data_IF_499264984865
#
_entry.id   IF_499264984865
#
_cell.length_a   1.000
_cell.length_b   1.000
_cell.length_c   1.000
_cell.angle_alpha   90.00
_cell.angle_beta   90.00
_cell.angle_gamma   90.00
#
_symmetry.space_group_name_H-M   'P 1'
#
loop_
_entity.id
_entity.type
_entity.pdbx_description
1 polymer ?
#
# COMPACT_ATOMS: atom_id res chain seq x y z
N UNK A 1 14.31 -11.37 21.08
CA UNK A 1 15.08 -10.24 20.15
C UNK A 1 15.22 -11.97 19.06
N UNK A 2 14.63 -12.33 18.55
CA UNK A 2 15.20 -13.91 17.86
C UNK A 2 15.82 -12.95 16.51
N UNK A 3 17.67 -13.54 16.74
CA UNK A 3 18.01 -13.28 15.32
C UNK A 3 17.55 -13.98 14.27
N UNK A 4 16.60 -12.86 13.25
CA UNK A 4 16.14 -13.74 11.63
C UNK A 4 17.32 -14.52 11.38
N UNK A 5 17.79 -15.70 11.37
CA UNK A 5 19.23 -16.25 10.12
C UNK A 5 19.54 -16.31 9.41
N UNK A 6 20.17 -15.22 8.53
CA UNK A 6 19.95 -15.31 6.50
C UNK A 6 19.91 -16.65 6.19
N UNK A 7 18.66 -16.41 5.69
CA UNK A 7 18.21 -17.89 4.79
C UNK A 7 19.91 -18.27 3.94
N UNK A 8 19.84 -19.20 3.98
CA UNK A 8 21.31 -20.00 2.95
C UNK A 8 20.84 -20.24 1.17
N UNK A 9 19.56 -19.50 1.47
CA UNK A 9 19.58 -18.85 -0.13
C UNK A 9 19.63 -17.71 -0.64
N UNK A 10 19.99 -16.62 0.13
CA UNK A 10 20.41 -16.08 0.41
C UNK A 10 22.05 -15.60 -0.17
N UNK A 11 22.58 -16.57 -0.26
CA UNK A 11 24.30 -17.12 -0.49
C UNK A 11 24.13 -17.34 -1.31
N UNK A 12 23.38 -17.52 -2.15
CA UNK A 12 23.09 -18.34 -4.07
C UNK A 12 23.39 -17.13 -4.82
N UNK A 13 23.41 -16.30 -4.51
CA UNK A 13 23.79 -14.80 -5.96
C UNK A 13 22.39 -14.47 -6.51
N UNK A 14 21.67 -15.41 -6.23
CA UNK A 14 20.03 -15.37 -6.85
C UNK A 14 19.19 -14.26 -6.30
N UNK A 15 18.82 -13.08 -7.21
CA UNK A 15 18.20 -11.88 -6.36
C UNK A 15 17.24 -12.15 -5.72
N UNK A 16 16.32 -13.07 -6.46
CA UNK A 16 14.84 -13.53 -6.12
C UNK A 16 14.70 -13.31 -4.59
N UNK A 17 15.84 -14.22 -4.05
CA UNK A 17 15.62 -14.68 -2.27
C UNK A 17 15.60 -13.24 -1.50
N UNK A 18 16.57 -12.21 -2.18
CA UNK A 18 16.77 -10.55 -1.81
C UNK A 18 15.03 -10.05 -1.53
N UNK A 19 14.67 -10.13 -2.73
CA UNK A 19 13.49 -9.37 -2.71
C UNK A 19 12.62 -10.35 -2.23
N UNK A 20 12.41 -11.65 -2.25
CA UNK A 20 11.63 -12.50 -1.55
C UNK A 20 11.77 -11.58 0.22
N UNK A 21 13.31 -12.05 0.71
CA UNK A 21 12.73 -11.37 2.33
C UNK A 21 12.58 -9.93 2.39
N UNK A 22 12.82 -8.97 1.51
CA UNK A 22 12.07 -8.07 1.32
C UNK A 22 10.54 -7.85 1.74
N UNK A 23 10.04 -8.32 1.10
CA UNK A 23 8.53 -9.10 0.51
C UNK A 23 8.00 -9.75 1.90
N UNK A 24 8.62 -10.60 2.77
CA UNK A 24 8.55 -11.04 4.00
C UNK A 24 8.13 -10.17 5.10
N UNK A 25 9.08 -9.13 4.42
CA UNK A 25 9.70 -7.83 5.93
C UNK A 25 8.05 -6.90 5.87
N UNK A 26 7.42 -6.25 4.60
CA UNK A 26 6.73 -5.79 4.17
C UNK A 26 5.50 -6.39 4.67
N UNK A 27 5.07 -7.69 4.67
CA UNK A 27 3.75 -8.86 4.81
C UNK A 27 4.00 -8.56 6.77
N UNK A 28 5.03 -8.87 7.18
CA UNK A 28 5.46 -8.80 8.74
C UNK A 28 5.02 -7.27 8.97
N UNK A 29 5.23 -6.16 8.71
CA UNK A 29 4.96 -5.03 8.58
C UNK A 29 3.25 -4.35 8.46
N UNK A 30 2.85 -5.04 7.24
CA UNK A 30 1.08 -5.37 7.36
C UNK A 30 0.78 -6.02 8.04
N UNK A 31 1.11 -7.47 8.56
CA UNK A 31 0.43 -7.90 9.94
C UNK A 31 0.34 -7.27 11.50
N UNK A 32 1.79 -6.74 11.20
CA UNK A 32 1.56 -6.01 12.74
C UNK A 32 0.60 -4.88 12.85
N UNK A 33 0.79 -4.30 12.06
CA UNK A 33 -0.46 -3.19 11.50
C UNK A 33 -1.82 -3.69 12.26
N UNK A 34 -2.27 -4.45 11.24
CA UNK A 34 -3.63 -5.42 11.14
C UNK A 34 -3.82 -5.97 12.45
N UNK A 35 -2.82 -6.62 13.09
CA UNK A 35 -3.24 -7.31 14.31
C UNK A 35 -3.53 -5.61 15.46
N UNK A 36 -2.93 -5.09 15.51
CA UNK A 36 -2.84 -3.68 16.16
C UNK A 36 -4.35 -3.29 16.23
N UNK A 37 -4.45 -3.27 14.83
CA UNK A 37 -6.04 -2.94 14.31
C UNK A 37 -7.29 -4.02 14.50
N UNK A 38 -6.82 -5.01 14.47
CA UNK A 38 -7.95 -5.79 14.78
C UNK A 38 -8.44 -5.43 16.75
N UNK A 39 -7.21 -5.82 17.20
CA UNK A 39 -7.24 -5.61 18.57
C UNK A 39 -8.55 -4.18 19.40
N UNK A 40 -8.04 -3.04 18.34
CA UNK A 40 -8.86 -1.49 18.54
C UNK A 40 -10.06 -1.88 18.01
N UNK A 41 -10.13 -3.00 16.75
CA UNK A 41 -11.84 -3.07 16.58
C UNK A 41 -12.52 -4.19 17.76
N UNK A 42 -11.90 -4.98 18.22
CA UNK A 42 -12.83 -5.79 18.86
C UNK A 42 -12.81 -5.18 20.21
N UNK A 43 -11.99 -4.30 20.66
CA UNK A 43 -12.11 -3.81 22.12
C UNK A 43 -13.19 -2.38 22.02
N UNK A 44 -14.68 -2.56 21.32
CA UNK A 44 -15.54 -1.72 21.93
C UNK A 44 -15.38 -0.53 23.30
N UNK A 45 -15.26 0.47 22.70
CA UNK A 45 -15.39 1.54 23.22
C UNK A 45 -14.14 2.11 23.99
N UNK A 46 -13.02 1.54 23.32
CA UNK A 46 -11.71 2.05 23.40
C UNK A 46 -10.90 3.49 23.37
N UNK A 47 -10.27 4.40 24.19
CA UNK A 47 -9.40 5.78 23.49
C UNK A 47 -8.72 5.34 22.71
N UNK A 48 -8.36 4.12 22.16
CA UNK A 48 -7.74 3.93 21.18
C UNK A 48 -8.61 3.75 19.90
N UNK A 49 -9.99 3.58 20.00
CA UNK A 49 -10.47 3.51 18.63
C UNK A 49 -10.50 4.73 17.19
N UNK A 50 -9.45 5.93 18.29
CA UNK A 50 -9.38 7.18 17.71
C UNK A 50 -8.18 6.86 16.66
N UNK A 51 -7.12 6.03 16.61
CA UNK A 51 -6.48 5.06 16.00
C UNK A 51 -6.87 4.85 14.57
N UNK A 52 -8.11 4.13 14.92
CA UNK A 52 -8.50 3.50 13.69
C UNK A 52 -8.49 3.72 11.98
N UNK A 53 -9.06 5.34 11.95
CA UNK A 53 -8.93 5.93 10.58
C UNK A 53 -7.51 5.72 10.23
N UNK A 54 -6.27 6.27 11.11
CA UNK A 54 -5.27 6.31 10.51
C UNK A 54 -4.31 5.34 10.08
N UNK A 55 -4.88 4.38 11.40
CA UNK A 55 -4.17 2.73 11.09
C UNK A 55 -4.66 2.37 9.64
N UNK A 56 -6.00 2.30 9.40
CA UNK A 56 -6.69 1.60 8.13
C UNK A 56 -5.98 2.26 6.88
N UNK A 57 -5.78 3.78 6.96
CA UNK A 57 -5.29 4.16 5.56
C UNK A 57 -3.62 3.60 5.74
N UNK A 58 -3.02 3.30 6.90
CA UNK A 58 -1.18 2.86 6.96
C UNK A 58 -1.13 1.86 6.73
N UNK A 59 -2.12 0.74 6.84
CA UNK A 59 -2.45 -0.61 6.38
C UNK A 59 -2.71 -1.16 4.43
N UNK A 60 -3.61 -0.20 4.21
CA UNK A 60 -3.81 0.50 2.94
C UNK A 60 -2.82 0.39 2.33
N UNK A 61 -1.48 1.18 2.57
CA UNK A 61 -0.34 2.13 1.99
C UNK A 61 0.60 1.00 1.42
N UNK A 62 0.45 0.12 3.14
CA UNK A 62 1.13 -1.07 3.75
C UNK A 62 1.39 -2.47 2.42
N UNK A 63 -0.44 -2.59 2.67
CA UNK A 63 -0.74 -3.65 1.38
C UNK A 63 0.29 -3.46 0.09
N UNK A 64 -0.92 -1.76 -0.19
CA UNK A 64 -0.35 -1.53 -1.78
C UNK A 64 1.21 -2.06 -2.42
N UNK A 65 1.89 -1.46 -1.06
CA UNK A 65 3.20 -1.47 -1.39
C UNK A 65 3.88 -2.89 -1.92
N UNK A 66 3.47 -3.50 -0.60
CA UNK A 66 3.63 -5.11 -0.72
C UNK A 66 3.17 -6.34 -1.53
N UNK A 67 1.91 -5.62 -2.73
CA UNK A 67 1.60 -6.14 -3.70
C UNK A 67 1.98 -5.53 -4.90
N UNK A 68 2.85 -4.04 -4.91
CA UNK A 68 3.46 -4.34 -6.18
C UNK A 68 4.82 -4.98 -5.76
N UNK A 69 5.38 -5.82 -4.60
CA UNK A 69 6.72 -6.39 -4.93
C UNK A 69 6.45 -7.88 -5.35
N UNK A 70 4.80 -8.04 -4.65
CA UNK A 70 4.24 -9.54 -5.41
C UNK A 70 4.27 -9.36 -6.64
N UNK A 71 3.80 -8.46 -7.36
CA UNK A 71 3.80 -8.52 -8.72
C UNK A 71 5.12 -8.15 -9.78
N UNK A 72 5.69 -7.78 -9.19
CA UNK A 72 7.51 -7.86 -9.16
C UNK A 72 8.40 -9.55 -9.66
N UNK A 73 8.07 -10.15 -8.33
CA UNK A 73 7.96 -11.49 -8.71
C UNK A 73 7.64 -12.27 -9.24
N UNK A 74 6.23 -12.43 -9.57
CA UNK A 74 5.27 -12.96 -10.44
C UNK A 74 5.97 -13.14 -11.81
N UNK A 75 6.40 -11.89 -12.26
CA UNK A 75 7.21 -10.92 -13.40
C UNK A 75 8.44 -11.83 -13.71
N UNK A 76 9.42 -11.57 -12.66
CA UNK A 76 10.44 -12.82 -12.92
C UNK A 76 10.27 -13.93 -12.95
N UNK A 77 9.53 -14.42 -12.16
CA UNK A 77 9.16 -16.19 -12.17
C UNK A 77 8.41 -16.34 -13.76
N UNK A 78 7.58 -15.23 -14.58
CA UNK A 78 7.06 -15.55 -16.06
C UNK A 78 8.01 -15.46 -16.80
N UNK A 79 9.47 -14.62 -16.71
CA UNK A 79 10.25 -14.16 -17.35
C UNK A 79 11.61 -15.43 -17.17
N UNK A 80 11.89 -16.12 -15.50
CA UNK A 80 12.66 -17.53 -15.80
C UNK A 80 12.30 -18.50 -16.82
N UNK A 81 10.48 -18.40 -16.30
CA UNK A 81 10.15 -19.79 -17.47
C UNK A 81 9.87 -19.30 -18.63
N UNK A 82 10.00 -18.14 -19.53
CA UNK A 82 9.96 -18.19 -20.82
C UNK A 82 11.43 -18.36 -21.28
N UNK A 83 12.49 -18.35 -20.36
CA UNK A 83 13.77 -18.20 -21.30
C UNK A 83 14.66 -19.59 -19.93
N UNK A 84 14.32 -20.51 -19.98
CA UNK A 84 14.67 -21.36 -19.34
C UNK A 84 16.21 -22.40 -19.61
N UNK A 85 16.97 -21.95 -20.98
CA UNK A 85 17.99 -22.16 -20.76
C UNK A 85 19.09 -21.37 -20.55
N UNK A 86 18.40 -19.88 -20.17
CA UNK A 86 19.46 -18.92 -19.84
C UNK A 86 19.53 -19.00 -17.96
N UNK A 87 18.44 -19.96 -17.45
CA UNK A 87 18.07 -20.09 -16.06
C UNK A 87 18.27 -21.67 -15.63
N UNK A 88 18.66 -22.43 -16.41
CA UNK A 88 18.69 -24.25 -16.49
C UNK A 88 19.36 -24.25 -14.68
N UNK A 89 19.64 -23.43 -14.11
CA UNK A 89 20.13 -23.59 -12.29
C UNK A 89 19.63 -23.09 -11.23
N UNK A 90 18.14 -22.95 -11.84
CA UNK A 90 16.57 -23.11 -11.24
C UNK A 90 15.85 -23.96 -12.17
N UNK A 91 15.81 -24.98 -10.78
CA UNK A 91 15.13 -26.45 -11.24
C UNK A 91 13.47 -26.24 -11.53
N UNK A 92 12.68 -27.02 -12.22
CA UNK A 92 11.00 -27.21 -11.69
C UNK A 92 10.53 -26.89 -10.70
N UNK A 93 11.11 -27.66 -9.35
CA UNK A 93 10.60 -27.49 -7.91
C UNK A 93 11.08 -26.25 -7.46
N UNK A 94 11.85 -25.58 -7.75
CA UNK A 94 12.20 -24.26 -6.85
C UNK A 94 10.88 -23.23 -8.12
N UNK A 95 10.96 -23.16 -9.36
CA UNK A 95 9.92 -22.38 -9.87
C UNK A 95 8.61 -22.64 -8.83
N UNK A 96 8.37 -23.88 -8.82
CA UNK A 96 6.99 -24.43 -8.17
C UNK A 96 6.70 -23.66 -6.86
N UNK A 97 8.26 -23.57 -5.83
CA UNK A 97 8.07 -23.32 -4.37
C UNK A 97 7.95 -21.59 -4.64
N UNK A 98 8.82 -20.89 -5.80
CA UNK A 98 8.41 -19.27 -5.68
C UNK A 98 7.27 -19.08 -6.37
N UNK A 99 6.35 -19.86 -6.95
CA UNK A 99 5.04 -19.64 -7.14
C UNK A 99 4.25 -19.87 -6.35
N UNK A 100 4.38 -20.69 -4.96
CA UNK A 100 3.65 -21.12 -4.34
C UNK A 100 3.59 -20.18 -3.19
N UNK A 101 4.71 -19.41 -3.21
CA UNK A 101 5.13 -18.44 -1.93
C UNK A 101 4.47 -17.14 -2.67
N UNK A 102 4.57 -16.72 -3.68
CA UNK A 102 4.07 -15.48 -4.13
C UNK A 102 2.07 -15.76 -4.43
N UNK A 103 1.51 -16.75 -4.80
CA UNK A 103 0.34 -17.17 -4.57
C UNK A 103 0.07 -17.07 -3.22
N UNK A 104 0.74 -17.99 -2.04
CA UNK A 104 0.13 -17.74 -0.84
C UNK A 104 -0.18 -16.31 -0.22
N UNK A 105 1.55 -15.35 -0.29
CA UNK A 105 1.52 -14.26 -0.03
C UNK A 105 1.10 -13.03 -0.86
N UNK A 106 0.35 -13.02 -1.93
CA UNK A 106 -0.74 -12.67 -2.67
C UNK A 106 -2.39 -12.36 -1.49
N UNK A 107 -2.84 -14.23 -1.50
CA UNK A 107 -4.15 -14.61 -0.72
C UNK A 107 -3.96 -13.67 0.71
N UNK A 108 -2.83 -13.86 1.46
CA UNK A 108 -2.44 -12.98 2.46
C UNK A 108 -3.25 -11.44 2.69
N UNK A 109 -2.32 -10.89 1.67
CA UNK A 109 -2.81 -9.29 1.82
C UNK A 109 -3.75 -9.33 0.93
N UNK A 110 -4.69 -10.11 0.16
CA UNK A 110 -5.98 -9.86 -0.21
C UNK A 110 -7.35 -9.77 0.77
N UNK A 111 -7.01 -10.82 1.86
CA UNK A 111 -7.82 -11.20 2.62
C UNK A 111 -7.75 -10.05 3.80
N UNK A 112 -6.22 -9.01 4.34
CA UNK A 112 -6.47 -8.38 4.76
C UNK A 112 -7.28 -7.07 4.15
N UNK A 113 -6.66 -7.13 2.92
CA UNK A 113 -7.64 -5.62 2.22
C UNK A 113 -8.94 -5.69 2.34
N UNK A 114 -9.74 -7.37 2.18
CA UNK A 114 -11.30 -7.40 2.12
C UNK A 114 -11.64 -7.11 3.42
N UNK A 115 -10.50 -7.78 4.40
CA UNK A 115 -11.31 -7.46 6.19
C UNK A 115 -11.73 -5.85 6.13
N UNK A 116 -10.80 -5.00 6.08
CA UNK A 116 -10.75 -3.20 5.94
C UNK A 116 -11.19 -2.52 4.91
N UNK A 117 -12.06 -3.37 3.78
CA UNK A 117 -12.74 -2.61 3.20
C UNK A 117 -14.09 -2.27 3.69
N UNK A 118 -14.46 -3.93 4.59
CA UNK A 118 -16.08 -4.41 4.86
C UNK A 118 -16.67 -3.01 5.26
N UNK A 119 -18.04 -3.06 4.67
CA UNK A 119 -19.33 -1.78 4.78
C UNK A 119 -19.00 -1.46 6.42
N UNK A 120 -18.90 -2.75 7.27
CA UNK A 120 -18.87 -2.44 9.14
C UNK A 120 -17.99 -1.89 9.46
N UNK A 121 -16.58 -1.87 8.57
CA UNK A 121 -15.48 -1.63 9.17
C UNK A 121 -15.83 0.23 8.43
N UNK A 122 -15.95 0.51 7.52
CA UNK A 122 -15.56 1.59 6.58
C UNK A 122 -16.89 2.01 7.24
N UNK A 123 -18.03 2.23 7.66
CA UNK A 123 -18.81 2.56 8.65
C UNK A 123 -18.34 2.97 9.97
N UNK A 124 -18.02 2.23 10.90
CA UNK A 124 -17.35 2.17 11.95
C UNK A 124 -15.88 3.62 12.05
N UNK A 125 -14.96 3.41 10.80
CA UNK A 125 -13.90 4.22 10.57
C UNK A 125 -14.58 5.40 10.32
N UNK A 126 -15.55 5.74 9.70
CA UNK A 126 -16.66 6.89 8.94
C UNK A 126 -16.80 8.00 10.81
N UNK A 127 -17.40 6.85 11.67
CA UNK A 127 -18.34 7.23 12.85
C UNK A 127 -16.65 8.21 13.58
N UNK A 128 -15.82 7.22 14.12
CA UNK A 128 -14.81 7.32 14.70
C UNK A 128 -14.09 8.76 14.00
N UNK A 129 -13.84 9.08 12.55
CA UNK A 129 -13.45 10.74 11.94
C UNK A 129 -14.90 11.63 12.05
N UNK A 130 -15.90 11.10 12.53
CA UNK A 130 -16.77 12.17 12.51
C UNK A 130 -16.68 12.78 14.39
N UNK A 131 -16.11 11.86 15.43
CA UNK A 131 -16.35 12.26 16.13
C UNK A 131 -14.40 12.96 16.99
N UNK A 132 -13.69 12.36 15.82
CA UNK A 132 -12.80 13.47 16.26
C UNK A 132 -12.46 15.17 15.65
N UNK A 133 -13.14 15.36 14.61
CA UNK A 133 -13.33 16.35 13.79
C UNK A 133 -14.65 17.25 14.60
N UNK A 134 -15.27 16.48 15.71
CA UNK A 134 -16.15 17.21 16.74
C UNK A 134 -15.48 17.48 17.55
N UNK A 135 -15.20 17.03 18.36
CA UNK A 135 -13.82 16.88 19.44
C UNK A 135 -12.75 18.48 19.15
N UNK A 136 -12.12 18.24 17.66
CA UNK A 136 -11.38 19.36 17.60
C UNK A 136 -12.64 20.74 17.55
N UNK A 137 -13.58 20.82 16.90
CA UNK A 137 -14.95 22.04 16.98
C UNK A 137 -15.02 22.67 18.51
N UNK A 138 -15.23 21.41 19.04
CA UNK A 138 -15.53 21.69 20.90
C UNK A 138 -14.00 22.62 21.29
N UNK A 139 -12.75 22.52 20.94
CA UNK A 139 -11.71 23.02 21.70
C UNK A 139 -11.73 24.39 21.05
N UNK A 140 -12.26 24.86 19.53
CA UNK A 140 -11.96 26.17 19.43
C UNK A 140 -13.19 26.94 19.78
N UNK A 141 -14.67 26.04 20.42
CA UNK A 141 -15.73 26.93 20.88
C UNK A 141 -15.54 27.58 22.52
N UNK A 142 -14.19 27.32 22.81
CA UNK A 142 -13.76 27.77 24.48
C UNK A 142 -12.66 29.37 23.70
N UNK A 143 -12.62 29.75 22.51
CA UNK A 143 -11.57 30.74 22.59
C UNK A 143 -12.61 31.70 21.92
N UNK A 144 -13.44 32.10 20.83
CA UNK A 144 -14.49 32.85 20.34
C UNK A 144 -15.32 33.48 20.62
N UNK A 145 -15.70 34.78 20.91
CA UNK A 145 -16.69 35.24 21.15
C UNK A 145 -17.17 35.94 19.45
N UNK A 146 -17.01 34.54 19.07
CA UNK A 146 -17.45 35.63 17.39
C UNK A 146 -18.71 34.78 17.03
N UNK A 147 -19.56 35.80 16.52
CA UNK A 147 -20.53 35.84 16.16
C UNK A 147 -21.14 34.09 14.89
N UNK A 148 -22.54 33.75 14.83
CA UNK A 148 -22.08 32.36 14.17
C UNK A 148 -22.25 32.22 12.93
N UNK A 149 -22.26 33.37 11.91
CA UNK A 149 -22.07 34.00 10.97
C UNK A 149 -20.61 33.61 10.92
N UNK A 150 -19.95 34.44 11.11
CA UNK A 150 -17.93 34.56 11.05
C UNK A 150 -17.64 33.02 11.04
N UNK A 151 -18.22 32.45 11.50
CA UNK A 151 -17.87 30.82 12.42
C UNK A 151 -17.79 29.98 10.89
N UNK A 152 -19.41 30.46 10.70
CA UNK A 152 -19.72 29.91 9.37
C UNK A 152 -18.53 29.70 8.12
N UNK A 153 -18.60 30.82 7.90
CA UNK A 153 -17.48 31.62 6.55
C UNK A 153 -16.29 31.31 6.81
N UNK A 154 -15.61 31.63 8.03
CA UNK A 154 -14.27 30.55 8.47
C UNK A 154 -14.37 28.92 7.86
N UNK A 155 -15.15 28.30 8.72
CA UNK A 155 -15.32 26.82 8.45
C UNK A 155 -15.33 26.80 6.90
N UNK A 156 -15.91 27.58 6.25
CA UNK A 156 -16.21 27.13 4.80
C UNK A 156 -14.85 27.34 3.74
N UNK A 157 -14.59 28.56 4.46
CA UNK A 157 -12.87 28.55 4.16
C UNK A 157 -11.79 27.77 4.20
N UNK A 158 -12.01 27.32 5.33
CA UNK A 158 -10.75 25.77 6.06
C UNK A 158 -11.10 25.19 4.97
N UNK A 159 -12.28 24.77 4.89
CA UNK A 159 -12.50 23.47 3.81
C UNK A 159 -12.83 23.34 2.56
N UNK A 160 -12.74 24.92 2.19
CA UNK A 160 -12.27 24.84 0.95
C UNK A 160 -10.99 24.78 0.46
N UNK A 161 -10.06 25.40 1.10
CA UNK A 161 -8.61 25.21 1.27
C UNK A 161 -8.05 23.92 1.74
N UNK A 162 -8.84 23.33 2.38
CA UNK A 162 -8.48 21.77 2.99
C UNK A 162 -8.65 20.96 1.36
N UNK A 163 -9.94 21.29 1.01
CA UNK A 163 -10.16 20.83 -0.55
C UNK A 163 -9.37 20.80 -1.55
N UNK A 164 -8.72 22.30 -1.68
CA UNK A 164 -7.93 22.63 -2.72
C UNK A 164 -6.67 22.09 -2.53
N UNK A 165 -6.07 21.64 -1.19
CA UNK A 165 -5.07 20.84 -1.15
C UNK A 165 -4.83 19.35 -1.28
N UNK A 166 -6.20 18.92 -0.98
CA UNK A 166 -6.27 17.14 -1.71
C UNK A 166 -6.56 17.15 -2.74
N UNK A 167 -7.28 18.65 -3.37
CA UNK A 167 -6.97 18.20 -5.01
C UNK A 167 -5.46 18.50 -5.47
N UNK A 168 -5.04 19.31 -5.29
CA UNK A 168 -3.74 19.69 -5.42
C UNK A 168 -2.68 18.39 -5.68
N UNK A 169 -2.91 17.81 -4.11
CA UNK A 169 -2.34 15.97 -3.47
C UNK A 169 -2.48 15.49 -4.91
N UNK A 170 -4.01 15.14 -5.49
CA UNK A 170 -4.44 14.21 -6.00
C UNK A 170 -3.65 14.59 -7.32
N UNK A 171 -3.89 15.83 -7.74
CA UNK A 171 -3.43 16.15 -9.00
C UNK A 171 -1.74 16.56 -9.37
N UNK A 172 -1.14 16.41 -8.24
CA UNK A 172 -0.28 16.17 -8.19
C UNK A 172 0.53 14.56 -8.54
N UNK A 173 -0.15 13.77 -7.83
CA UNK A 173 -0.50 12.48 -8.16
C UNK A 173 -1.04 12.06 -9.49
N UNK A 174 -2.21 12.70 -10.24
CA UNK A 174 -2.10 12.26 -11.83
C UNK A 174 -1.20 13.25 -12.60
N UNK A 175 -0.26 14.52 -12.20
CA UNK A 175 0.69 14.63 -13.14
C UNK A 175 1.92 13.90 -13.31
N UNK A 176 2.07 12.92 -11.82
CA UNK A 176 2.98 12.01 -11.70
C UNK A 176 2.58 10.95 -12.61
N UNK A 177 1.63 10.62 -12.50
CA UNK A 177 0.94 9.13 -13.41
C UNK A 177 0.81 9.73 -14.65
N UNK A 178 0.60 10.77 -15.27
CA UNK A 178 0.88 11.65 -16.79
C UNK A 178 2.28 11.58 -17.33
N UNK A 179 3.34 11.67 -16.19
CA UNK A 179 4.74 11.97 -16.19
C UNK A 179 4.80 10.81 -16.47
N UNK A 180 4.70 9.60 -15.81
CA UNK A 180 5.10 7.98 -15.99
C UNK A 180 4.42 7.54 -17.26
N UNK A 181 3.21 8.17 -17.40
CA UNK A 181 2.64 6.96 -18.70
C UNK A 181 3.65 8.02 -19.92
N UNK A 182 4.13 9.16 -19.99
CA UNK A 182 5.23 9.50 -20.93
C UNK A 182 6.03 8.82 -20.88
N UNK A 183 7.03 8.60 -19.79
CA UNK A 183 8.17 8.03 -19.87
C UNK A 183 7.88 6.65 -20.21
N UNK A 184 6.96 5.98 -19.82
CA UNK A 184 6.69 4.19 -20.12
C UNK A 184 5.72 4.41 -21.74
N UNK A 185 5.58 5.43 -22.26
CA UNK A 185 5.37 5.77 -23.64
C UNK A 185 6.65 5.78 -24.75
N UNK A 186 7.31 6.88 -23.89
CA UNK A 186 8.69 7.06 -24.50
C UNK A 186 9.53 5.49 -24.37
N UNK A 187 9.61 4.64 -23.15
CA UNK A 187 10.27 3.58 -23.41
C UNK A 187 9.52 2.70 -24.21
N UNK A 188 8.18 2.63 -24.39
CA UNK A 188 7.58 1.70 -25.66
C UNK A 188 8.26 1.85 -27.06
N UNK A 189 8.11 3.08 -27.08
CA UNK A 189 8.73 3.18 -28.40
C UNK A 189 9.80 3.44 -28.65
N UNK A 190 10.81 3.38 -27.77
CA UNK A 190 12.57 2.71 -27.39
C UNK A 190 12.51 1.53 -27.89
N UNK A 191 11.64 0.85 -27.11
CA UNK A 191 12.06 -0.56 -27.15
C UNK A 191 11.11 -1.41 -28.71
N UNK A 192 10.25 -0.51 -28.96
CA UNK A 192 9.78 -1.29 -30.42
C UNK A 192 10.55 -0.64 -31.65
N UNK A 193 11.63 0.54 -30.89
CA UNK A 193 12.57 0.90 -32.45
C UNK A 193 13.75 0.07 -32.66
N UNK A 194 13.82 -0.57 -31.29
CA UNK A 194 15.05 -1.07 -30.70
C UNK A 194 14.94 -2.78 -30.98
N UNK A 195 13.62 -2.95 -31.07
CA UNK A 195 13.01 -4.62 -31.48
C UNK A 195 13.26 -4.89 -32.73
N UNK A 196 12.35 -3.71 -33.42
CA UNK A 196 12.38 -3.50 -34.84
C UNK A 196 13.92 -3.63 -35.50
N UNK A 197 15.14 -2.96 -34.71
CA UNK A 197 16.65 -2.81 -35.33
C UNK A 197 16.81 -4.37 -34.95
N UNK A 198 16.76 -5.15 -33.79
CA UNK A 198 17.19 -6.34 -33.80
C UNK A 198 16.40 -7.52 -34.33
N UNK A 199 15.47 -7.31 -35.28
CA UNK A 199 14.77 -7.96 -35.77
C UNK A 199 14.96 -8.16 -37.65
N UNK A 200 16.44 -7.58 -37.93
CA UNK A 200 16.63 -7.49 -39.05
C UNK A 200 18.52 -7.86 -39.05
#
# INVERSE_FOLDING_TARGET
MMKKEPSMAAASGDPFYVFKDELESKVSAVNQKHAKWRAILDAKDSPAAKELPALTHQIESAVSTAEKSVKFLEETIVMVEANRTKFEHIDAAEIASRKAFVATTRKELQAVSAEISTDAVKTRIRKEERKLMQSAKSSTSFRSNLTGQERNEHFLEEETQRQQQIMQEQDQSLAGLHSDITRLHGVTVEISSEVKSQNK
#
